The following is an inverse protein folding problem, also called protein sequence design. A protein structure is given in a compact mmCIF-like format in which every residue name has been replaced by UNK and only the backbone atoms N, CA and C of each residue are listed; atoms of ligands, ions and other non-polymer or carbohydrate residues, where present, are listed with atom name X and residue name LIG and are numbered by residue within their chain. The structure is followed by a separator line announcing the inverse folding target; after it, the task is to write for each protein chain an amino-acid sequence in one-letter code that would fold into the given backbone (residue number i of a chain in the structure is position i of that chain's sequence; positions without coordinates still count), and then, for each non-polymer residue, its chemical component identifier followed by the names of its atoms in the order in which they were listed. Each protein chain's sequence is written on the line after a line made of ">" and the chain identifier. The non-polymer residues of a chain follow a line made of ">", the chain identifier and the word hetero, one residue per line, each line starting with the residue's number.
data_IF_131980006309
#
_entry.id   IF_131980006309
#
_cell.length_a   1.000
_cell.length_b   1.000
_cell.length_c   1.000
_cell.angle_alpha   90.00
_cell.angle_beta   90.00
_cell.angle_gamma   90.00
#
_symmetry.space_group_name_H-M   'P 1'
#
loop_
_entity.id
_entity.type
_entity.pdbx_description
1 polymer ?
#
# COMPACT_ATOMS: atom_id res chain seq x y z
N UNK A 1 -10.05 -12.17 10.20
CA UNK A 1 -9.65 -10.93 9.69
C UNK A 1 -10.81 -9.54 10.33
N UNK A 2 -10.94 -9.00 11.11
CA UNK A 2 -11.48 -7.86 11.42
C UNK A 2 -11.85 -6.93 10.23
N UNK A 3 -12.67 -6.34 9.83
CA UNK A 3 -12.90 -5.00 9.27
C UNK A 3 -11.95 -3.50 9.29
N UNK A 4 -11.66 -3.36 10.50
CA UNK A 4 -10.65 -2.49 11.12
C UNK A 4 -8.88 -3.30 10.85
N UNK A 5 -8.74 -4.09 10.55
CA UNK A 5 -7.11 -4.62 11.01
C UNK A 5 -6.27 -3.65 9.28
N UNK A 6 -5.41 -2.98 10.21
CA UNK A 6 -4.08 -2.54 8.56
C UNK A 6 -3.16 -3.66 8.21
N UNK A 7 -3.36 -4.03 7.21
CA UNK A 7 -2.36 -4.98 6.63
C UNK A 7 -1.67 -4.60 5.43
N UNK A 8 -0.33 -5.08 5.48
CA UNK A 8 0.48 -4.56 4.41
C UNK A 8 -0.36 -5.42 2.81
N UNK A 9 -0.07 -4.60 1.62
CA UNK A 9 -0.53 -5.39 0.43
C UNK A 9 0.80 -5.39 -0.11
N UNK A 10 1.24 -5.92 -1.44
CA UNK A 10 2.42 -5.65 -2.08
C UNK A 10 3.00 -4.49 -2.69
N UNK A 11 2.10 -3.34 -2.66
CA UNK A 11 2.09 -2.32 -3.21
C UNK A 11 3.04 -1.30 -2.65
N UNK A 12 3.82 -0.66 -3.53
CA UNK A 12 4.43 0.50 -3.03
C UNK A 12 5.15 1.14 -4.05
N UNK A 13 5.42 2.76 -3.89
CA UNK A 13 5.89 3.60 -4.61
C UNK A 13 7.75 3.66 -4.48
N UNK A 14 8.40 2.80 -3.58
CA UNK A 14 9.65 2.74 -3.67
C UNK A 14 10.79 2.62 -4.37
N UNK A 15 9.79 2.53 -6.17
CA UNK A 15 10.20 2.45 -7.52
C UNK A 15 10.68 3.42 -8.55
N UNK A 16 9.43 4.43 -7.57
CA UNK A 16 9.32 6.22 -7.93
C UNK A 16 8.25 6.03 -8.96
N UNK A 17 7.52 5.12 -8.92
CA UNK A 17 5.90 4.92 -9.22
C UNK A 17 5.11 4.12 -8.74
N UNK A 18 4.11 3.71 -8.45
CA UNK A 18 3.24 3.26 -7.50
C UNK A 18 3.31 1.89 -8.38
N UNK A 19 3.65 0.63 -7.83
CA UNK A 19 4.10 -0.88 -8.50
C UNK A 19 3.98 -2.01 -7.65
N UNK A 20 3.36 -2.85 -8.17
CA UNK A 20 3.36 -4.33 -7.44
C UNK A 20 5.21 -4.58 -7.13
N UNK A 21 5.15 -5.07 -5.68
CA UNK A 21 6.89 -5.18 -5.48
C UNK A 21 7.36 -6.77 -5.72
N UNK A 22 6.50 -7.40 -5.84
CA UNK A 22 6.59 -8.42 -6.11
C UNK A 22 7.01 -8.94 -7.90
N UNK A 23 6.25 -8.23 -8.62
CA UNK A 23 6.67 -8.46 -10.07
C UNK A 23 7.13 -7.39 -10.81
N UNK A 24 7.11 -6.21 -9.74
CA UNK A 24 7.71 -5.03 -10.90
C UNK A 24 6.70 -4.17 -11.58
N UNK A 25 5.14 -4.62 -11.57
CA UNK A 25 4.73 -4.09 -12.84
C UNK A 25 3.46 -3.04 -12.37
N UNK A 26 3.24 -2.47 -13.01
CA UNK A 26 2.53 -1.02 -12.53
C UNK A 26 0.81 -1.30 -12.24
N UNK A 27 0.12 -0.66 -11.15
CA UNK A 27 -0.92 -0.70 -10.67
C UNK A 27 -1.91 -0.53 -11.68
N UNK A 28 -3.23 -1.67 -11.78
CA UNK A 28 -4.18 -1.11 -12.87
C UNK A 28 -5.10 -0.55 -12.35
N UNK A 29 -5.58 -0.89 -11.24
CA UNK A 29 -7.03 -0.65 -10.36
C UNK A 29 -6.11 -0.36 -8.47
N UNK A 30 -6.60 0.58 -8.21
CA UNK A 30 -6.10 1.55 -6.97
C UNK A 30 -7.36 2.05 -6.14
N UNK A 31 -7.70 1.25 -5.19
CA UNK A 31 -9.08 1.70 -4.36
C UNK A 31 -8.40 2.92 -3.09
N UNK A 32 -7.98 4.46 -3.88
CA UNK A 32 -7.44 4.85 -2.48
C UNK A 32 -8.76 5.19 -1.71
N UNK A 33 -8.79 5.36 -0.31
CA UNK A 33 -9.66 6.33 0.63
C UNK A 33 -9.42 7.74 0.15
N UNK A 34 -10.71 8.18 0.49
CA UNK A 34 -10.68 9.93 -0.36
C UNK A 34 -9.95 10.49 0.66
N UNK A 35 -8.51 11.13 -0.25
CA UNK A 35 -7.79 11.81 0.29
C UNK A 35 -6.09 11.18 0.75
N UNK A 36 -5.87 10.19 0.24
CA UNK A 36 -4.96 8.83 -0.48
C UNK A 36 -4.99 9.16 -1.33
N UNK A 37 -3.49 8.82 -1.97
CA UNK A 37 -2.30 8.74 -1.05
C UNK A 37 -2.23 10.11 -0.19
N UNK A 38 -1.24 10.15 0.95
CA UNK A 38 -1.55 11.53 1.83
C UNK A 38 0.19 12.22 1.25
N UNK A 39 0.33 13.06 1.10
CA UNK A 39 1.60 13.70 0.10
C UNK A 39 2.64 13.93 0.93
N UNK A 40 1.99 13.98 2.57
CA UNK A 40 3.00 14.27 4.26
C UNK A 40 3.69 13.58 4.56
N UNK A 41 3.86 12.26 4.10
CA UNK A 41 4.64 11.47 4.60
C UNK A 41 6.37 11.67 3.44
N UNK A 42 6.36 12.89 3.79
CA UNK A 42 7.57 13.62 3.61
C UNK A 42 8.71 13.21 2.42
N UNK A 43 8.37 12.77 1.46
CA UNK A 43 9.11 13.22 0.24
C UNK A 43 8.75 12.61 -1.25
N UNK A 44 8.58 11.15 -1.17
CA UNK A 44 8.80 10.35 -2.44
C UNK A 44 8.68 8.74 -2.08
N UNK A 45 8.14 8.17 -1.27
CA UNK A 45 8.06 6.84 -1.17
C UNK A 45 7.36 6.41 0.26
N UNK A 46 6.24 5.24 -0.32
CA UNK A 46 5.23 4.72 0.43
C UNK A 46 5.26 3.79 0.31
N UNK A 47 4.33 2.64 1.48
CA UNK A 47 4.17 1.60 1.39
C UNK A 47 2.33 1.54 1.31
N UNK A 48 2.06 0.91 0.31
CA UNK A 48 0.72 0.48 0.67
C UNK A 48 -0.08 -0.61 1.59
N UNK A 49 -0.90 -0.22 2.38
CA UNK A 49 -2.20 -0.40 3.28
C UNK A 49 -3.03 -0.95 2.77
N UNK A 50 -4.05 -1.80 3.41
CA UNK A 50 -5.26 -2.21 3.20
C UNK A 50 -5.92 -2.03 4.54
N UNK A 51 -7.27 -1.39 4.84
CA UNK A 51 -8.13 -1.00 6.02
C UNK A 51 -9.69 -1.17 5.21
N UNK A 52 -10.86 -2.27 5.50
CA UNK A 52 -11.59 -2.62 5.12
C UNK A 52 -11.40 -2.84 3.37
N UNK A 53 -11.97 -2.00 2.19
CA UNK A 53 -11.87 -1.67 1.09
C UNK A 53 -10.92 -0.85 0.49
N UNK A 54 -10.59 -0.11 1.57
CA UNK A 54 -10.12 1.18 0.83
C UNK A 54 -8.84 0.81 1.24
N UNK A 55 -7.80 1.40 0.37
CA UNK A 55 -5.89 1.86 0.47
C UNK A 55 -5.81 2.50 1.12
N UNK A 56 -4.47 2.66 1.45
CA UNK A 56 -3.66 4.27 2.70
C UNK A 56 -2.44 3.99 2.28
N UNK A 57 -1.55 5.06 1.89
CA UNK A 57 -0.44 5.12 2.16
C UNK A 57 -0.13 5.40 3.46
N UNK A 58 1.26 4.46 3.66
CA UNK A 58 1.94 4.73 5.46
C UNK A 58 3.27 4.54 5.13
N UNK A 59 3.73 4.96 5.89
CA UNK A 59 5.89 4.96 6.34
C UNK A 59 5.75 2.93 6.47
N UNK A 60 6.73 3.01 5.15
CA UNK A 60 7.18 1.51 4.91
C UNK A 60 7.79 0.78 6.16
N UNK A 61 8.49 1.58 6.92
CA UNK A 61 9.06 1.37 8.03
C UNK A 61 8.27 1.07 9.32
N UNK A 62 6.73 0.96 9.63
CA UNK A 62 5.76 0.34 10.30
C UNK A 62 5.83 -1.19 10.04
N UNK A 63 5.65 -1.41 11.58
CA UNK A 63 5.48 -2.90 11.37
C UNK A 63 3.87 -3.26 11.39
N UNK A 64 3.76 -4.07 10.87
CA UNK A 64 2.16 -4.77 10.21
C UNK A 64 1.91 -5.96 9.89
N UNK A 65 1.05 -6.25 9.92
CA UNK A 65 0.68 -7.99 9.25
C UNK A 65 0.42 -7.57 8.02
N UNK A 66 0.62 -8.45 7.54
CA UNK A 66 0.98 -8.62 5.56
C UNK A 66 -0.15 -9.72 5.26
N UNK A 67 -0.79 -9.54 3.77
CA UNK A 67 -0.97 -10.66 2.77
C UNK A 67 -0.22 -10.94 1.95
N UNK A 68 -0.42 -12.13 1.62
CA UNK A 68 0.30 -12.69 0.75
C UNK A 68 -0.28 -13.76 -0.71
N UNK A 69 0.09 -13.45 -1.53
CA UNK A 69 -0.71 -13.97 -2.83
C UNK A 69 0.58 -15.25 -3.13
N UNK A 70 -0.08 -16.85 -3.47
CA UNK A 70 0.51 -17.19 -4.11
C UNK A 70 -0.03 -17.95 -5.32
N UNK A 71 0.91 -18.33 -6.55
CA UNK A 71 -0.08 -19.08 -7.76
C UNK A 71 -0.31 -20.43 -7.85
#
# INVERSE_FOLDING_TARGET
>A
MSLAERVWVGASNIQGSLMWMATGTPLTYIPWAKGEPIMSVDTAVYCVMKMGNDWYSDKCTHSRPFICEQA
#
